data_IF_293453864921
#
_entry.id   IF_293453864921
#
_cell.length_a   1.000
_cell.length_b   1.000
_cell.length_c   1.000
_cell.angle_alpha   90.00
_cell.angle_beta   90.00
_cell.angle_gamma   90.00
#
_symmetry.space_group_name_H-M   'P 1'
#
loop_
_entity.id
_entity.type
_entity.pdbx_description
1 polymer ?
#
# COMPACT_ATOMS: atom_id res chain seq x y z
N UNK A 1 39.90 -26.04 4.85
CA UNK A 1 39.00 -25.33 5.86
C UNK A 1 39.08 -24.08 6.18
N UNK A 2 37.91 -22.99 6.61
CA UNK A 2 36.77 -23.11 6.59
C UNK A 2 36.21 -21.59 6.85
N UNK A 3 35.60 -21.42 5.84
CA UNK A 3 34.86 -20.04 6.03
C UNK A 3 33.43 -20.27 5.04
N UNK A 4 33.11 -21.18 4.20
CA UNK A 4 31.56 -21.51 3.18
C UNK A 4 30.35 -21.80 4.42
N UNK A 5 30.73 -22.37 6.09
CA UNK A 5 29.57 -22.64 6.44
C UNK A 5 28.82 -21.72 7.12
N UNK A 6 29.79 -20.57 7.56
CA UNK A 6 29.09 -19.26 8.58
C UNK A 6 28.12 -18.78 7.87
N UNK A 7 28.30 -18.03 6.43
CA UNK A 7 27.46 -17.50 5.84
C UNK A 7 26.54 -18.01 5.12
N UNK A 8 26.19 -19.62 5.19
CA UNK A 8 24.61 -20.01 4.96
C UNK A 8 23.64 -20.08 6.28
N UNK A 9 24.24 -20.23 7.55
CA UNK A 9 23.78 -20.35 8.52
C UNK A 9 22.97 -18.80 8.73
N UNK A 10 23.68 -17.58 9.23
CA UNK A 10 23.15 -16.17 8.93
C UNK A 10 22.32 -15.88 8.10
N UNK A 11 22.32 -16.76 6.54
CA UNK A 11 21.07 -16.29 5.68
C UNK A 11 19.89 -17.37 5.66
N UNK A 12 19.88 -18.15 6.97
CA UNK A 12 18.78 -19.18 7.11
C UNK A 12 17.74 -18.62 8.37
N UNK A 13 19.06 -17.82 8.94
CA UNK A 13 17.72 -17.35 10.18
C UNK A 13 17.44 -15.79 9.89
N UNK A 14 17.94 -15.22 8.76
CA UNK A 14 17.00 -14.12 8.48
C UNK A 14 15.22 -14.42 7.63
N UNK A 15 15.52 -15.82 7.63
CA UNK A 15 14.02 -16.28 6.10
C UNK A 15 12.65 -16.78 7.45
N UNK A 16 13.14 -16.36 8.61
CA UNK A 16 11.83 -16.87 9.72
C UNK A 16 11.40 -15.50 9.95
N UNK A 17 11.37 -14.51 9.81
CA UNK A 17 10.19 -13.31 9.49
C UNK A 17 9.05 -14.15 9.37
N UNK A 18 8.47 -14.24 11.06
CA UNK A 18 7.43 -14.82 11.35
C UNK A 18 6.24 -14.54 10.19
N UNK A 19 5.88 -15.00 9.36
CA UNK A 19 4.18 -14.93 8.58
C UNK A 19 3.69 -13.91 9.82
N UNK A 20 2.74 -12.91 9.45
CA UNK A 20 2.17 -11.92 10.26
C UNK A 20 1.54 -13.28 10.66
N UNK A 21 0.84 -12.94 12.33
CA UNK A 21 0.47 -13.99 13.49
C UNK A 21 -1.17 -13.71 12.80
N UNK A 22 -2.13 -14.44 11.95
CA UNK A 22 -3.36 -14.05 11.43
C UNK A 22 -3.83 -13.71 12.95
N UNK A 23 -4.96 -12.98 12.74
CA UNK A 23 -5.62 -12.51 14.04
C UNK A 23 -6.29 -13.50 14.57
N UNK A 24 -6.75 -14.30 15.79
CA UNK A 24 -7.62 -14.83 16.35
C UNK A 24 -8.89 -15.08 15.50
N UNK A 25 -9.49 -16.22 15.45
CA UNK A 25 -11.02 -16.01 14.59
C UNK A 25 -11.90 -16.82 15.50
N UNK A 26 -13.30 -16.20 15.61
CA UNK A 26 -13.95 -16.77 16.30
C UNK A 26 -15.75 -17.06 15.54
N UNK A 27 -15.43 -17.11 14.42
CA UNK A 27 -16.17 -17.75 13.26
C UNK A 27 -15.88 -18.27 12.08
N UNK A 28 -16.38 -19.61 11.46
CA UNK A 28 -16.84 -20.18 10.33
C UNK A 28 -17.40 -19.97 9.50
N UNK A 29 -17.22 -19.65 7.92
CA UNK A 29 -18.26 -20.04 6.97
C UNK A 29 -19.00 -21.17 6.72
N UNK A 30 -19.71 -21.90 6.70
CA UNK A 30 -20.07 -23.58 6.24
C UNK A 30 -20.91 -23.32 5.20
N UNK A 31 -20.80 -24.37 3.91
CA UNK A 31 -21.77 -24.14 2.81
C UNK A 31 -22.19 -25.38 2.93
N UNK A 32 -23.65 -25.93 2.87
CA UNK A 32 -24.00 -27.12 2.47
C UNK A 32 -24.31 -27.09 1.17
N UNK A 33 -24.20 -28.60 0.64
CA UNK A 33 -24.08 -29.08 -0.61
C UNK A 33 -26.25 -29.28 -0.97
N UNK A 34 -26.49 -28.82 -1.92
CA UNK A 34 -27.72 -28.82 -2.53
C UNK A 34 -28.44 -30.27 -3.16
N UNK A 35 -29.20 -30.81 -1.71
CA UNK A 35 -29.56 -31.83 -2.41
C UNK A 35 -30.21 -32.17 -3.54
N UNK A 36 -29.86 -32.94 -4.01
CA UNK A 36 -30.60 -33.62 -5.62
C UNK A 36 -31.48 -34.09 -5.04
N UNK A 37 -32.66 -34.31 -5.84
CA UNK A 37 -34.29 -34.72 -5.64
C UNK A 37 -34.40 -35.77 -5.03
N UNK A 38 -33.41 -36.72 -5.58
CA UNK A 38 -33.25 -38.11 -4.36
C UNK A 38 -33.57 -38.37 -2.91
N UNK A 39 -32.47 -37.25 -2.65
CA UNK A 39 -32.17 -36.97 -1.13
C UNK A 39 -33.48 -36.06 -0.20
N UNK A 40 -33.82 -35.14 -1.41
CA UNK A 40 -34.88 -34.37 -0.28
C UNK A 40 -36.39 -35.00 -0.23
N UNK A 41 -36.39 -35.92 -0.33
CA UNK A 41 -37.62 -36.79 -0.08
C UNK A 41 -37.92 -37.26 1.25
N UNK A 42 -36.77 -36.90 2.35
CA UNK A 42 -36.56 -36.41 3.62
C UNK A 42 -37.07 -34.58 3.45
N UNK A 43 -37.93 -34.34 4.26
CA UNK A 43 -37.74 -33.06 4.70
C UNK A 43 -37.06 -32.66 5.81
N UNK A 44 -35.89 -32.81 5.50
CA UNK A 44 -34.55 -32.10 6.53
C UNK A 44 -34.40 -30.64 6.23
N UNK A 45 -34.95 -29.72 6.97
CA UNK A 45 -34.88 -28.29 6.44
C UNK A 45 -32.73 -28.60 6.73
N UNK A 46 -32.68 -27.06 5.81
CA UNK A 46 -31.26 -27.09 6.19
C UNK A 46 -30.68 -26.71 7.38
N UNK A 47 -31.78 -26.27 8.51
CA UNK A 47 -31.08 -26.19 9.87
C UNK A 47 -30.85 -27.40 10.72
N UNK A 48 -31.74 -28.74 10.80
CA UNK A 48 -31.45 -29.49 10.96
C UNK A 48 -30.24 -30.41 10.24
N UNK A 49 -30.12 -30.46 9.12
CA UNK A 49 -28.97 -31.30 8.19
C UNK A 49 -27.73 -30.06 9.16
N UNK A 50 -27.29 -29.10 8.93
CA UNK A 50 -26.50 -28.12 9.51
C UNK A 50 -26.24 -28.73 10.96
N UNK A 51 -27.32 -28.79 11.84
CA UNK A 51 -27.28 -29.39 13.38
C UNK A 51 -26.23 -30.67 13.44
N UNK A 52 -26.84 -31.75 12.60
CA UNK A 52 -25.87 -32.41 12.14
C UNK A 52 -24.46 -32.93 11.88
N UNK A 53 -24.58 -31.97 10.59
CA UNK A 53 -22.58 -31.35 10.32
C UNK A 53 -21.98 -31.32 11.31
N UNK A 54 -22.50 -30.13 12.17
CA UNK A 54 -21.92 -29.87 13.28
C UNK A 54 -21.62 -30.55 14.71
N UNK A 55 -22.75 -31.46 14.66
CA UNK A 55 -22.35 -32.81 15.75
C UNK A 55 -21.27 -33.85 15.24
N UNK A 56 -21.19 -33.58 13.65
CA UNK A 56 -20.20 -34.98 13.04
C UNK A 56 -19.02 -34.19 13.23
N UNK A 57 -18.97 -33.28 12.83
CA UNK A 57 -17.91 -32.70 12.78
C UNK A 57 -17.08 -32.33 13.70
N UNK A 58 -17.95 -31.93 15.06
CA UNK A 58 -17.05 -31.71 16.38
C UNK A 58 -16.94 -33.34 17.23
N UNK A 59 -17.29 -34.32 16.25
CA UNK A 59 -16.82 -35.31 17.11
C UNK A 59 -15.70 -35.53 16.49
N UNK A 60 -15.42 -35.18 15.38
CA UNK A 60 -13.78 -35.56 14.45
C UNK A 60 -12.79 -34.72 15.16
N UNK A 61 -13.35 -33.51 14.99
CA UNK A 61 -12.11 -32.61 15.55
C UNK A 61 -12.20 -32.92 17.17
N UNK A 62 -10.85 -32.69 17.04
CA UNK A 62 -9.14 -32.69 18.34
C UNK A 62 -8.68 -31.46 17.96
N UNK A 63 -8.88 -30.83 19.11
CA UNK A 63 -8.17 -29.90 18.94
C UNK A 63 -6.96 -29.95 18.50
N UNK A 64 -5.78 -29.49 17.95
CA UNK A 64 -4.02 -29.45 17.82
C UNK A 64 -4.00 -29.30 19.28
N UNK A 65 -2.85 -30.57 19.58
CA UNK A 65 -2.22 -30.26 20.38
C UNK A 65 -1.01 -29.60 20.03
N UNK A 66 -0.83 -28.24 19.91
CA UNK A 66 0.21 -27.74 19.43
C UNK A 66 1.43 -28.47 20.59
N UNK A 67 2.57 -28.21 19.81
CA UNK A 67 3.87 -28.95 20.57
C UNK A 67 4.31 -28.38 22.01
N UNK A 68 5.55 -29.22 22.62
CA UNK A 68 6.20 -28.98 24.07
C UNK A 68 6.56 -27.77 24.79
N UNK A 69 5.66 -26.62 23.90
CA UNK A 69 5.27 -25.32 25.08
C UNK A 69 4.37 -25.59 25.97
N UNK A 70 3.06 -25.79 25.44
CA UNK A 70 2.07 -26.37 26.13
C UNK A 70 1.43 -27.61 26.85
N UNK A 71 3.07 -28.43 27.34
CA UNK A 71 2.90 -29.77 28.22
C UNK A 71 2.96 -29.35 29.65
N UNK A 72 3.02 -27.57 29.97
CA UNK A 72 2.99 -27.07 31.53
C UNK A 72 1.59 -25.94 31.15
N UNK A 73 0.91 -26.15 30.36
CA UNK A 73 -0.23 -24.88 30.34
C UNK A 73 -1.29 -26.61 30.30
N UNK A 74 -1.68 -27.60 30.45
CA UNK A 74 -2.39 -28.53 30.51
C UNK A 74 -3.37 -28.34 31.97
N UNK A 75 -3.25 -27.37 32.66
CA UNK A 75 -4.26 -27.20 33.38
C UNK A 75 -5.71 -25.54 32.97
N UNK A 76 -5.37 -25.63 31.76
CA UNK A 76 -6.75 -24.98 31.55
C UNK A 76 -7.62 -25.39 30.94
N UNK A 77 -8.61 -26.23 31.53
CA UNK A 77 -9.43 -26.93 30.54
C UNK A 77 -9.82 -25.96 29.49
N UNK A 78 -9.25 -26.42 28.02
CA UNK A 78 -10.09 -25.84 26.91
C UNK A 78 -11.33 -26.32 27.00
N UNK A 79 -12.36 -25.07 26.90
CA UNK A 79 -13.53 -25.28 27.25
C UNK A 79 -14.12 -25.77 25.87
N UNK A 80 -14.90 -26.80 25.23
CA UNK A 80 -15.69 -27.26 24.85
C UNK A 80 -16.31 -26.44 23.76
N UNK A 81 -15.60 -25.94 22.36
CA UNK A 81 -16.09 -24.79 21.43
C UNK A 81 -17.75 -24.93 21.38
N UNK A 82 -18.16 -23.99 21.34
CA UNK A 82 -19.80 -24.07 21.97
C UNK A 82 -20.42 -23.67 20.08
N UNK A 83 -20.23 -24.55 19.83
CA UNK A 83 -20.47 -23.92 17.97
C UNK A 83 -21.85 -23.97 17.33
N UNK A 84 -21.86 -22.47 17.33
CA UNK A 84 -23.80 -22.48 16.79
C UNK A 84 -23.89 -21.86 16.02
N UNK A 85 -25.32 -22.13 15.13
CA UNK A 85 -25.66 -21.57 13.92
C UNK A 85 -26.15 -20.36 14.47
N UNK A 86 -25.38 -18.76 13.64
CA UNK A 86 -25.54 -17.58 14.25
C UNK A 86 -26.53 -17.28 13.12
N UNK A 87 -26.00 -17.20 11.88
CA UNK A 87 -26.79 -16.54 10.81
C UNK A 87 -26.46 -17.11 9.59
N UNK A 88 -27.68 -17.16 8.49
CA UNK A 88 -26.75 -17.69 7.30
C UNK A 88 -26.38 -15.87 5.94
N UNK A 89 -25.93 -16.17 5.18
CA UNK A 89 -25.78 -15.11 4.05
C UNK A 89 -26.12 -15.54 2.87
N UNK A 90 -25.73 -14.56 2.16
CA UNK A 90 -26.50 -14.46 0.85
C UNK A 90 -26.49 -15.38 0.01
N UNK A 91 -25.47 -16.23 -0.16
CA UNK A 91 -25.17 -17.58 -0.53
C UNK A 91 -26.03 -18.41 -0.70
N UNK A 92 -26.41 -18.27 0.77
CA UNK A 92 -26.89 -19.34 1.30
C UNK A 92 -26.20 -20.36 2.03
N UNK A 93 -24.28 -19.94 3.06
CA UNK A 93 -23.92 -20.12 3.72
C UNK A 93 -24.19 -20.10 5.29
N UNK A 94 -23.69 -20.88 6.13
CA UNK A 94 -24.10 -20.46 7.46
C UNK A 94 -22.84 -19.71 7.98
N UNK A 95 -22.85 -18.75 8.81
CA UNK A 95 -21.87 -18.50 10.17
C UNK A 95 -22.17 -18.90 11.10
N UNK A 96 -21.45 -19.92 11.49
CA UNK A 96 -21.05 -20.39 12.65
C UNK A 96 -20.02 -19.66 14.09
N UNK A 97 -20.88 -19.33 14.78
CA UNK A 97 -20.31 -18.51 16.06
C UNK A 97 -19.38 -20.06 16.81
N UNK A 98 -17.88 -19.70 17.16
CA UNK A 98 -17.78 -20.60 17.75
C UNK A 98 -17.54 -20.45 19.83
N UNK A 99 -17.83 -19.37 19.59
CA UNK A 99 -18.38 -19.30 21.27
C UNK A 99 -17.15 -18.19 21.81
N UNK A 100 -15.98 -18.59 21.53
CA UNK A 100 -14.39 -17.68 21.77
C UNK A 100 -13.65 -17.76 20.62
N UNK A 101 -12.68 -17.08 20.95
CA UNK A 101 -11.46 -16.75 19.78
C UNK A 101 -10.76 -18.12 20.06
N UNK A 102 -10.27 -18.57 19.03
CA UNK A 102 -9.34 -19.61 18.44
C UNK A 102 -8.10 -18.98 17.71
N UNK A 103 -6.92 -19.74 17.59
CA UNK A 103 -5.62 -19.19 16.99
C UNK A 103 -6.45 -19.29 15.27
N UNK A 104 -6.02 -19.26 14.42
CA UNK A 104 -6.31 -18.90 12.81
C UNK A 104 -5.97 -20.38 12.51
N UNK A 105 -4.81 -21.12 13.12
CA UNK A 105 -4.38 -22.20 12.37
C UNK A 105 -5.07 -23.43 13.17
N UNK A 106 -5.59 -23.35 13.91
CA UNK A 106 -7.01 -23.80 14.92
C UNK A 106 -8.29 -23.80 14.10
N UNK A 107 -8.37 -22.54 13.81
CA UNK A 107 -9.37 -22.11 12.84
C UNK A 107 -9.65 -23.24 11.43
N UNK A 108 -8.39 -23.15 11.12
CA UNK A 108 -8.30 -23.52 9.80
C UNK A 108 -8.59 -25.10 9.95
N UNK A 109 -7.55 -25.40 10.70
CA UNK A 109 -7.92 -27.18 10.98
C UNK A 109 -9.30 -27.60 11.37
N UNK A 110 -10.29 -27.27 11.75
CA UNK A 110 -11.42 -27.07 12.31
C UNK A 110 -12.31 -26.95 11.30
N UNK A 111 -11.98 -25.66 10.60
CA UNK A 111 -12.76 -25.58 9.40
C UNK A 111 -12.50 -27.00 7.86
N UNK A 112 -11.49 -27.43 7.85
CA UNK A 112 -11.30 -28.99 7.44
C UNK A 112 -11.78 -30.06 7.90
N UNK A 113 -11.77 -30.05 9.28
CA UNK A 113 -12.79 -31.09 9.34
C UNK A 113 -14.27 -31.01 9.57
N UNK A 114 -14.90 -29.71 8.95
CA UNK A 114 -16.26 -29.38 8.07
C UNK A 114 -15.97 -29.88 6.99
N UNK A 115 -14.87 -29.42 6.35
CA UNK A 115 -14.88 -29.61 4.99
C UNK A 115 -14.82 -31.04 4.72
N UNK A 116 -14.20 -31.97 5.57
CA UNK A 116 -14.10 -33.25 5.16
C UNK A 116 -15.61 -33.93 5.26
N UNK A 117 -16.97 -33.37 5.68
CA UNK A 117 -18.02 -34.19 5.70
C UNK A 117 -18.88 -34.26 4.52
N UNK A 118 -19.18 -35.55 3.87
CA UNK A 118 -19.87 -35.36 2.65
C UNK A 118 -21.34 -34.45 2.29
N UNK A 119 -22.03 -33.82 3.54
CA UNK A 119 -22.54 -32.79 3.11
C UNK A 119 -22.22 -31.51 3.15
N UNK A 120 -21.26 -30.96 3.24
CA UNK A 120 -20.51 -30.03 3.03
C UNK A 120 -20.11 -29.94 1.60
N UNK A 121 -19.74 -28.67 1.18
CA UNK A 121 -19.71 -27.81 -0.23
C UNK A 121 -18.30 -27.46 0.05
N UNK A 122 -18.11 -26.18 1.33
CA UNK A 122 -17.10 -25.87 1.63
C UNK A 122 -17.23 -25.49 3.03
N UNK A 123 -16.00 -25.20 3.54
CA UNK A 123 -15.92 -24.37 4.95
C UNK A 123 -14.42 -23.79 5.01
N UNK A 124 -14.52 -22.95 6.18
CA UNK A 124 -13.29 -21.78 6.23
C UNK A 124 -13.38 -20.99 6.99
N UNK A 125 -12.61 -20.42 7.93
CA UNK A 125 -12.18 -19.54 8.40
C UNK A 125 -13.16 -17.90 8.17
N UNK A 126 -13.86 -17.10 8.84
CA UNK A 126 -14.27 -16.10 9.11
C UNK A 126 -13.22 -15.10 9.76
N UNK A 127 -12.11 -14.76 8.61
CA UNK A 127 -11.33 -14.26 9.18
C UNK A 127 -12.05 -12.45 9.39
N UNK A 128 -11.47 -11.82 10.59
CA UNK A 128 -11.76 -10.26 10.55
C UNK A 128 -11.10 -9.93 9.84
N UNK A 129 -11.68 -8.84 8.71
CA UNK A 129 -10.46 -7.94 7.75
C UNK A 129 -10.72 -6.74 8.55
N UNK A 130 -9.13 -5.90 8.64
CA UNK A 130 -8.86 -4.91 9.08
C UNK A 130 -8.69 -4.19 7.48
N UNK A 131 -9.18 -2.65 7.84
CA UNK A 131 -9.09 -1.94 6.63
C UNK A 131 -7.55 -1.27 6.62
N UNK A 132 -6.40 -2.01 5.25
CA UNK A 132 -5.18 -1.81 5.13
C UNK A 132 -5.39 -0.86 4.06
N UNK A 133 -5.23 0.52 3.98
CA UNK A 133 -5.25 1.51 2.98
C UNK A 133 -4.04 1.60 2.25
N UNK A 134 -3.61 0.10 1.63
CA UNK A 134 -2.03 0.03 0.87
C UNK A 134 -2.74 0.34 -0.17
N UNK A 135 -1.90 1.54 -0.85
CA UNK A 135 -2.16 1.95 -2.76
C UNK A 135 -2.12 1.02 -3.38
N UNK A 136 -3.55 1.40 -4.35
CA UNK A 136 -3.36 0.04 -5.73
C UNK A 136 -2.81 0.11 -6.95
N UNK A 137 -1.41 1.30 -6.61
CA UNK A 137 -0.47 1.66 -7.87
C UNK A 137 0.15 0.74 -8.27
N UNK A 138 0.71 0.62 -9.40
CA UNK A 138 1.32 -0.50 -9.85
C UNK A 138 2.58 -0.50 -9.43
N UNK A 139 3.49 0.53 -8.93
CA UNK A 139 4.62 0.83 -9.14
C UNK A 139 4.96 1.37 -7.30
N UNK A 140 3.48 1.51 -6.72
CA UNK A 140 3.80 1.87 -5.17
C UNK A 140 5.06 0.84 -4.45
N UNK A 141 4.61 -0.55 -4.40
CA UNK A 141 5.66 -1.41 -4.30
C UNK A 141 7.03 -1.27 -4.63
N UNK A 142 7.49 -0.30 -5.42
CA UNK A 142 8.88 0.09 -5.79
C UNK A 142 9.49 1.06 -4.61
N UNK A 143 8.16 2.04 -4.14
CA UNK A 143 8.46 3.08 -3.32
C UNK A 143 8.90 2.49 -1.91
N UNK A 144 9.97 1.64 -1.56
CA UNK A 144 10.03 0.89 -0.31
C UNK A 144 10.36 2.32 0.95
N UNK A 145 10.01 3.75 0.54
CA UNK A 145 10.76 4.89 1.41
C UNK A 145 9.23 4.61 2.44
N UNK A 146 8.00 4.92 1.61
CA UNK A 146 6.69 4.77 2.26
C UNK A 146 6.79 3.88 3.25
N UNK A 147 7.29 2.63 3.03
CA UNK A 147 6.43 1.54 4.47
C UNK A 147 7.89 0.25 4.75
N UNK A 148 9.21 0.66 4.19
CA UNK A 148 9.91 0.05 4.74
C UNK A 148 10.01 0.04 6.10
N UNK A 149 10.27 -1.06 7.00
CA UNK A 149 10.32 -0.85 8.15
C UNK A 149 11.63 -0.75 9.08
N UNK A 150 12.52 -0.94 8.59
CA UNK A 150 13.70 0.34 8.67
C UNK A 150 14.10 0.98 8.62
N UNK A 151 13.91 1.85 7.29
CA UNK A 151 14.64 2.75 6.73
C UNK A 151 13.20 3.65 5.77
N UNK A 152 11.69 3.12 5.91
CA UNK A 152 10.78 4.08 5.48
C UNK A 152 9.98 4.60 6.45
N UNK A 153 9.24 6.06 6.19
CA UNK A 153 8.83 6.72 6.85
C UNK A 153 7.70 6.47 7.47
N UNK A 154 7.35 5.13 7.52
CA UNK A 154 5.78 4.43 7.85
C UNK A 154 4.57 5.56 7.91
N UNK A 155 4.17 5.16 6.43
CA UNK A 155 3.03 6.06 5.61
C UNK A 155 1.51 5.37 5.72
N UNK A 156 2.02 3.99 6.18
CA UNK A 156 0.66 3.23 6.08
C UNK A 156 -0.15 3.02 7.12
N UNK A 157 0.16 3.37 8.47
CA UNK A 157 -0.47 3.91 9.73
C UNK A 157 -1.14 5.75 9.35
N UNK A 158 0.06 5.96 8.63
CA UNK A 158 -0.33 7.83 9.09
C UNK A 158 -1.71 7.81 8.11
N UNK A 159 -1.78 7.24 6.71
CA UNK A 159 -3.04 7.34 5.45
C UNK A 159 -4.16 6.45 6.31
N UNK A 160 -4.21 5.48 6.86
CA UNK A 160 -4.79 5.26 8.08
C UNK A 160 -5.64 6.34 8.94
N UNK A 161 -5.08 7.45 9.38
CA UNK A 161 -5.83 9.06 10.23
C UNK A 161 -5.88 9.71 8.94
N UNK A 162 -4.94 9.97 8.09
CA UNK A 162 -5.50 11.11 6.64
C UNK A 162 -4.67 11.22 5.65
N UNK A 163 -5.22 11.37 4.55
CA UNK A 163 -4.52 10.54 3.24
C UNK A 163 -4.24 12.11 3.01
N UNK A 164 -3.89 13.53 3.49
CA UNK A 164 -3.92 14.78 3.15
C UNK A 164 -5.35 15.41 3.20
N UNK A 165 -5.16 16.64 2.42
CA UNK A 165 -6.53 17.76 2.12
C UNK A 165 -6.18 18.56 1.66
N UNK A 166 -7.04 19.16 0.46
CA UNK A 166 -7.17 19.67 -0.50
C UNK A 166 -7.14 21.48 0.39
N UNK A 167 -7.34 21.40 1.28
CA UNK A 167 -6.77 22.92 1.80
C UNK A 167 -5.34 23.12 2.34
N UNK A 168 -4.54 22.01 2.25
CA UNK A 168 -3.56 21.97 2.86
C UNK A 168 -2.65 22.39 1.01
N UNK A 169 -1.81 23.21 1.23
CA UNK A 169 -0.75 23.24 -0.53
C UNK A 169 0.28 23.38 -0.06
N UNK A 170 1.45 22.46 -0.42
CA UNK A 170 2.45 22.38 -0.26
C UNK A 170 2.92 23.38 -2.09
N UNK A 171 3.89 24.46 -1.66
CA UNK A 171 4.45 24.82 -2.91
C UNK A 171 6.34 24.34 -3.06
N UNK A 172 6.24 23.98 -4.31
CA UNK A 172 7.68 23.22 -4.57
C UNK A 172 8.55 24.01 -5.43
N UNK A 173 9.74 24.99 -5.02
CA UNK A 173 10.59 25.33 -5.69
C UNK A 173 11.11 24.84 -6.48
N UNK A 174 11.21 24.46 -7.67
CA UNK A 174 12.12 23.52 -8.85
C UNK A 174 11.98 24.21 -9.44
N UNK A 175 12.79 23.00 -10.93
CA UNK A 175 12.18 23.01 -12.27
C UNK A 175 11.45 23.38 -12.66
N UNK A 176 10.31 23.47 -12.40
CA UNK A 176 9.07 23.68 -12.88
C UNK A 176 8.02 22.13 -13.13
N UNK A 177 7.17 22.05 -13.64
CA UNK A 177 6.31 20.77 -13.75
C UNK A 177 5.86 20.27 -14.91
N UNK A 178 6.17 18.77 -15.73
CA UNK A 178 5.03 18.37 -16.61
C UNK A 178 3.69 18.06 -16.24
N UNK A 179 2.87 17.95 -16.72
CA UNK A 179 1.48 17.77 -17.01
C UNK A 179 1.65 16.29 -17.17
N UNK A 180 1.83 15.55 -16.00
CA UNK A 180 1.69 14.16 -15.71
C UNK A 180 0.73 13.67 -15.57
N UNK A 181 0.13 12.71 -16.13
CA UNK A 181 -1.55 12.06 -15.69
C UNK A 181 -1.56 11.62 -14.49
N UNK A 182 -0.45 11.13 -13.53
CA UNK A 182 -0.55 10.89 -12.21
C UNK A 182 -0.34 11.50 -11.01
N UNK A 183 -0.04 13.10 -11.93
CA UNK A 183 0.69 14.42 -10.99
C UNK A 183 -0.67 15.64 -10.79
N UNK A 184 -1.13 16.06 -12.25
CA UNK A 184 -2.19 17.10 -12.90
C UNK A 184 -3.48 17.02 -12.14
N UNK A 185 -4.04 15.74 -11.33
CA UNK A 185 -5.28 16.25 -10.40
C UNK A 185 -5.02 16.92 -8.95
N UNK A 186 -3.55 16.66 -8.59
CA UNK A 186 -3.09 17.65 -7.67
C UNK A 186 -2.60 18.87 -7.58
N UNK A 187 -2.03 19.18 -8.81
CA UNK A 187 -1.56 20.64 -9.06
C UNK A 187 -2.17 22.21 -9.17
N UNK A 188 -1.82 22.87 -8.55
CA UNK A 188 -2.31 24.22 -8.73
C UNK A 188 -1.82 25.23 -10.09
N UNK A 189 -2.74 25.97 -10.58
CA UNK A 189 -1.87 27.13 -11.10
C UNK A 189 -0.64 27.48 -10.61
N UNK A 190 0.85 27.75 -10.98
CA UNK A 190 2.28 28.55 -10.67
C UNK A 190 2.27 29.49 -11.36
N UNK A 191 3.42 29.84 -10.67
CA UNK A 191 4.42 30.88 -11.13
C UNK A 191 6.02 30.60 -11.19
N UNK A 192 6.77 30.83 -12.73
CA UNK A 192 7.66 31.04 -12.98
C UNK A 192 8.54 32.09 -12.34
N UNK A 193 9.36 32.60 -11.94
CA UNK A 193 10.48 33.42 -11.51
C UNK A 193 11.76 33.86 -12.04
N UNK A 194 11.73 32.73 -13.44
CA UNK A 194 12.80 32.69 -14.08
C UNK A 194 12.62 33.94 -14.65
N UNK A 195 14.03 34.78 -14.60
CA UNK A 195 14.03 36.25 -14.82
C UNK A 195 14.88 35.74 -16.36
N UNK A 196 16.00 35.13 -16.75
CA UNK A 196 16.63 34.75 -17.79
C UNK A 196 16.24 34.31 -18.32
N UNK A 197 15.73 34.30 -19.64
CA UNK A 197 15.22 33.60 -20.87
C UNK A 197 15.94 32.59 -21.44
N UNK A 198 17.21 32.36 -21.25
CA UNK A 198 17.95 31.58 -21.82
C UNK A 198 17.89 30.45 -21.13
N UNK A 199 17.91 30.63 -19.35
CA UNK A 199 17.62 29.17 -18.05
C UNK A 199 16.17 29.12 -18.15
N UNK A 200 14.96 29.98 -18.33
CA UNK A 200 14.19 29.16 -18.37
C UNK A 200 13.66 28.48 -19.87
N UNK A 201 14.21 28.39 -21.19
CA UNK A 201 14.30 27.26 -22.11
C UNK A 201 13.00 27.50 -22.58
N UNK A 202 12.21 28.39 -22.23
CA UNK A 202 10.79 28.50 -23.12
C UNK A 202 10.65 29.93 -23.85
N UNK A 203 11.47 30.75 -23.84
CA UNK A 203 11.52 32.17 -24.35
C UNK A 203 10.80 33.02 -24.06
N UNK A 204 10.50 32.68 -22.34
CA UNK A 204 9.57 33.83 -21.53
C UNK A 204 10.61 33.84 -20.59
N UNK A 205 10.40 35.06 -19.70
CA UNK A 205 11.10 35.58 -18.68
C UNK A 205 9.62 35.05 -17.35
N UNK A 206 9.92 35.78 -16.18
CA UNK A 206 8.91 35.23 -15.40
C UNK A 206 7.32 35.39 -15.34
N UNK A 207 6.30 34.70 -15.24
CA UNK A 207 4.95 34.49 -15.55
C UNK A 207 4.51 33.40 -15.04
N UNK A 208 2.94 32.74 -15.18
CA UNK A 208 2.25 32.35 -14.90
C UNK A 208 2.54 30.86 -15.29
N UNK A 209 3.51 30.74 -16.68
CA UNK A 209 4.05 29.19 -16.85
C UNK A 209 4.76 28.18 -15.96
N UNK A 210 4.07 28.22 -15.03
CA UNK A 210 5.59 27.24 -13.80
C UNK A 210 5.89 25.72 -14.85
N UNK A 211 5.79 25.35 -16.03
CA UNK A 211 5.92 24.30 -16.68
C UNK A 211 7.33 23.70 -16.90
N UNK A 212 7.91 22.67 -17.20
CA UNK A 212 9.28 22.58 -17.01
C UNK A 212 9.63 21.82 -18.72
N UNK A 213 10.43 22.93 -19.39
CA UNK A 213 10.43 22.51 -20.88
C UNK A 213 12.07 21.51 -20.85
N UNK A 214 12.55 21.86 -20.44
CA UNK A 214 13.80 20.62 -19.84
C UNK A 214 14.67 21.82 -19.33
N UNK A 215 15.45 21.28 -18.51
CA UNK A 215 16.77 21.63 -17.76
C UNK A 215 18.28 21.28 -19.03
N UNK A 216 18.28 20.32 -19.85
CA UNK A 216 19.45 19.58 -20.61
C UNK A 216 20.41 20.69 -21.30
N UNK A 217 21.79 20.34 -21.15
CA UNK A 217 22.78 21.24 -21.44
C UNK A 217 23.76 20.18 -22.54
N UNK A 218 24.10 20.86 -23.77
CA UNK A 218 24.58 19.89 -25.02
C UNK A 218 26.33 20.15 -24.46
N UNK A 219 27.45 19.37 -25.08
CA UNK A 219 28.36 20.02 -25.26
C UNK A 219 29.07 21.09 -26.29
N UNK A 220 28.14 21.47 -27.12
CA UNK A 220 28.50 22.69 -27.50
C UNK A 220 27.94 23.93 -26.59
N UNK A 221 26.82 24.10 -26.26
CA UNK A 221 26.71 24.92 -25.40
C UNK A 221 27.36 25.48 -24.53
N UNK A 222 27.86 24.21 -23.51
CA UNK A 222 29.33 24.35 -22.53
C UNK A 222 30.65 24.74 -23.02
N UNK A 223 30.87 24.62 -24.16
CA UNK A 223 31.72 25.22 -24.98
C UNK A 223 32.63 26.25 -25.87
N UNK A 224 30.91 26.58 -26.12
CA UNK A 224 31.09 28.03 -27.03
C UNK A 224 31.08 29.25 -26.22
N UNK A 225 32.34 29.97 -26.44
CA UNK A 225 32.94 30.65 -25.63
C UNK A 225 32.20 32.38 -25.60
N UNK A 226 31.54 32.83 -25.00
CA UNK A 226 30.21 33.73 -24.57
C UNK A 226 28.90 33.71 -25.23
N UNK A 227 28.69 32.30 -25.24
CA UNK A 227 27.66 31.71 -25.08
C UNK A 227 27.09 31.94 -23.49
N UNK A 228 25.34 32.25 -23.65
CA UNK A 228 24.79 32.05 -22.33
C UNK A 228 24.85 30.78 -21.30
N UNK A 229 25.20 29.78 -22.28
CA UNK A 229 25.47 28.51 -21.13
C UNK A 229 27.20 27.91 -20.90
N UNK A 230 28.02 28.70 -21.45
CA UNK A 230 29.31 28.82 -21.34
C UNK A 230 30.17 28.36 -20.18
N UNK A 231 30.81 27.17 -19.43
CA UNK A 231 30.94 26.22 -18.65
C UNK A 231 29.92 26.81 -17.36
N UNK A 232 28.84 26.49 -17.78
CA UNK A 232 27.57 26.82 -16.56
C UNK A 232 27.48 25.54 -16.04
N UNK A 233 28.40 24.01 -16.53
CA UNK A 233 28.22 22.77 -15.96
C UNK A 233 29.11 22.06 -16.82
N UNK A 234 30.06 21.11 -15.61
CA UNK A 234 31.15 20.42 -16.24
C UNK A 234 31.28 19.36 -17.53
N UNK A 235 29.54 18.83 -17.46
CA UNK A 235 29.38 18.01 -18.66
C UNK A 235 27.90 18.22 -19.27
N UNK A 236 27.65 17.46 -20.37
CA UNK A 236 26.09 17.48 -20.77
C UNK A 236 25.36 16.79 -20.57
N UNK A 237 24.22 16.80 -19.85
CA UNK A 237 23.16 16.09 -19.41
C UNK A 237 21.85 16.22 -20.32
N UNK A 238 20.96 15.15 -20.13
CA UNK A 238 19.29 15.35 -20.45
C UNK A 238 18.97 16.26 -19.55
N UNK A 239 17.37 16.24 -19.62
CA UNK A 239 16.32 17.26 -18.74
C UNK A 239 16.31 16.06 -17.45
N UNK A 240 16.45 16.88 -16.23
CA UNK A 240 15.93 16.09 -14.69
C UNK A 240 14.66 15.32 -15.02
N UNK A 241 13.93 16.43 -15.42
CA UNK A 241 12.62 16.42 -14.68
C UNK A 241 12.54 16.57 -13.26
N UNK A 242 13.03 17.49 -12.51
CA UNK A 242 13.52 17.00 -10.93
C UNK A 242 12.22 17.33 -10.38
N UNK A 243 11.74 18.82 -10.85
CA UNK A 243 10.56 19.60 -10.08
C UNK A 243 9.35 18.25 -10.00
N UNK A 244 8.80 17.64 -11.13
CA UNK A 244 7.97 16.63 -11.50
C UNK A 244 8.57 15.13 -10.86
N UNK A 245 9.38 15.12 -10.49
CA UNK A 245 9.59 13.68 -9.77
C UNK A 245 9.49 14.39 -7.99
N UNK A 246 10.12 15.47 -7.83
CA UNK A 246 10.09 16.32 -6.32
C UNK A 246 8.24 15.77 -6.16
N UNK A 247 7.66 17.03 -6.70
CA UNK A 247 5.96 16.72 -6.50
C UNK A 247 5.28 15.23 -7.00
N UNK A 248 5.58 14.42 -7.35
CA UNK A 248 5.46 13.39 -7.78
C UNK A 248 5.36 12.52 -6.12
N UNK A 249 6.61 12.59 -5.48
CA UNK A 249 7.02 11.84 -4.49
C UNK A 249 5.86 12.68 -3.27
N UNK A 250 5.59 13.82 -3.24
CA UNK A 250 4.91 14.84 -2.29
C UNK A 250 3.44 14.44 -2.65
N UNK A 251 2.62 13.98 -4.08
CA UNK A 251 1.32 14.10 -3.97
C UNK A 251 0.93 13.82 -5.32
N UNK A 252 1.78 12.68 -6.24
CA UNK A 252 0.78 11.99 -6.90
C UNK A 252 -0.41 11.47 -6.59
N UNK A 253 -0.42 11.16 -7.68
CA UNK A 253 -2.40 10.71 -7.35
C UNK A 253 -2.50 9.47 -6.33
N UNK A 254 -2.77 8.80 -5.65
CA UNK A 254 -2.76 7.28 -5.16
C UNK A 254 -4.12 6.77 -5.66
N UNK A 255 -4.08 5.61 -5.59
CA UNK A 255 -5.26 4.52 -6.08
C UNK A 255 -6.28 5.23 -7.29
N UNK A 256 -5.49 5.48 -7.91
CA UNK A 256 -5.90 5.68 -9.55
C UNK A 256 -5.72 4.63 -10.58
N UNK A 257 -4.87 3.67 -10.38
CA UNK A 257 -4.47 2.61 -11.21
C UNK A 257 -3.35 2.81 -12.32
N UNK A 258 -2.71 3.98 -11.82
CA UNK A 258 -1.32 4.74 -12.75
C UNK A 258 -0.25 5.12 -11.72
N UNK A 259 0.86 4.57 -12.15
CA UNK A 259 2.16 4.77 -11.54
C UNK A 259 2.52 4.57 -10.12
N UNK A 260 2.31 5.68 -9.25
CA UNK A 260 3.20 5.59 -7.67
C UNK A 260 1.86 6.42 -6.47
N UNK A 261 2.34 6.50 -5.63
CA UNK A 261 1.16 7.11 -4.68
C UNK A 261 2.25 8.09 -4.19
N UNK A 262 1.44 9.56 -4.15
CA UNK A 262 2.36 10.49 -2.95
C UNK A 262 2.16 10.40 -1.81
N UNK A 263 2.93 11.36 -1.02
CA UNK A 263 2.77 10.93 0.76
C UNK A 263 1.65 11.71 0.55
N UNK A 264 0.43 12.77 0.23
CA UNK A 264 -0.48 13.52 0.61
C UNK A 264 -0.96 13.35 -0.70
N UNK A 265 -2.19 12.14 -0.61
CA UNK A 265 -2.81 11.98 -1.92
C UNK A 265 -3.95 13.12 -2.08
N UNK A 266 -4.33 14.23 -1.27
CA UNK A 266 -5.10 14.86 -1.90
C UNK A 266 -4.57 16.29 -1.37
N UNK A 267 -3.55 16.15 -1.05
CA UNK A 267 -3.16 17.70 -1.18
C UNK A 267 -2.81 18.48 -2.38
N UNK A 268 -2.97 19.59 -2.20
CA UNK A 268 -2.70 20.45 -3.69
C UNK A 268 -1.16 20.90 -3.80
N UNK A 269 -0.69 20.94 -4.47
CA UNK A 269 1.07 21.18 -4.88
C UNK A 269 0.67 22.67 -5.77
N UNK A 270 2.01 23.23 -5.38
CA UNK A 270 1.35 24.80 -6.04
C UNK A 270 3.24 24.89 -6.65
N UNK A 271 3.36 24.62 -7.91
CA UNK A 271 4.85 24.39 -8.97
C UNK A 271 4.86 26.20 -8.37
N UNK A 272 6.50 26.35 -8.15
CA UNK A 272 6.97 27.59 -8.06
C UNK A 272 8.40 27.12 -8.97
N UNK A 273 8.23 27.73 -10.27
CA UNK A 273 9.52 27.63 -10.70
C UNK A 273 10.67 28.53 -10.74
N UNK A 274 11.79 27.84 -9.90
CA UNK A 274 13.01 28.72 -10.28
C UNK A 274 14.15 28.64 -10.72
N UNK A 275 13.86 27.14 -11.13
CA UNK A 275 15.72 26.33 -11.93
C UNK A 275 15.13 26.27 -12.91
N UNK A 276 15.94 26.07 -14.01
CA UNK A 276 16.11 25.39 -15.64
C UNK A 276 17.76 25.64 -16.11
N UNK A 277 17.81 25.42 -17.12
CA UNK A 277 18.89 25.15 -17.72
C UNK A 277 20.28 25.37 -16.87
N UNK A 278 21.26 25.09 -16.21
CA UNK A 278 21.95 25.48 -15.80
C UNK A 278 21.85 26.07 -14.08
N UNK A 279 20.87 25.45 -13.81
CA UNK A 279 20.05 26.24 -12.28
C UNK A 279 19.36 27.24 -12.34
N UNK A 280 19.31 27.97 -11.21
CA UNK A 280 18.82 29.44 -11.18
C UNK A 280 19.18 29.87 -10.27
N UNK A 281 18.97 31.37 -10.01
CA UNK A 281 19.84 32.18 -9.45
C UNK A 281 18.91 33.24 -8.11
N UNK A 282 19.61 33.16 -7.23
CA UNK A 282 19.17 33.02 -5.91
C UNK A 282 17.79 34.33 -5.30
N UNK A 283 17.94 35.55 -5.80
CA UNK A 283 17.08 36.17 -6.31
C UNK A 283 16.57 35.56 -6.53
N UNK A 284 15.88 35.00 -7.56
CA UNK A 284 14.28 34.34 -8.45
C UNK A 284 13.90 33.33 -7.44
N UNK A 285 14.90 32.50 -6.52
CA UNK A 285 14.48 31.68 -5.39
C UNK A 285 13.72 32.41 -4.33
N UNK A 286 14.86 33.26 -4.02
CA UNK A 286 13.77 33.77 -3.23
C UNK A 286 13.00 34.57 -3.12
N UNK A 287 12.13 35.43 -4.49
CA UNK A 287 11.23 35.81 -4.58
C UNK A 287 10.32 34.87 -4.74
N UNK A 288 10.37 33.85 -5.35
CA UNK A 288 9.84 32.61 -5.32
C UNK A 288 9.05 32.41 -4.04
N UNK A 289 10.05 31.73 -3.39
CA UNK A 289 9.50 31.77 -1.73
C UNK A 289 8.74 32.69 -0.62
N UNK A 290 9.05 33.91 -0.77
CA UNK A 290 8.37 35.26 -0.55
C UNK A 290 6.83 34.47 -1.29
N UNK A 291 6.73 35.02 -2.07
CA UNK A 291 5.52 35.12 -3.21
C UNK A 291 4.62 33.41 -2.54
N UNK A 292 5.33 32.51 -2.96
CA UNK A 292 4.45 31.50 -2.36
C UNK A 292 4.48 31.19 -0.93
N UNK A 293 4.65 31.98 0.00
CA UNK A 293 4.19 32.20 1.54
C UNK A 293 3.49 33.27 1.91
N UNK A 294 3.10 34.08 0.49
CA UNK A 294 2.54 35.43 0.28
C UNK A 294 3.03 36.64 1.16
N UNK A 295 4.14 36.72 1.22
CA UNK A 295 4.80 37.88 2.08
C UNK A 295 5.48 38.65 0.89
#
# INVERSE_FOLDING_TARGET
GSNACATQQAAVQMAAQAAPVEPPVDHLIVKLKTLTAARAMATIDNGTRLDAVIQRSMTRWTAPVAGSARAYASTVSQLPLNVQVERTISNGAAVLSLGQRIAATDATALAQAFAADTDVDYAEPDHPMAIRDTPSDPLYSQQWYLSDPTAGIDMSPAWSTTKGSPTVVTAVLDTGYRPHADLVGNLLPGYSFITNVNTSNNGLSRGPDATDPGDWVTPQELSTAGGPYYQCATQASDSSWHGTRVMGVIGATANNGTGIAGISWLGRILPVRVLGKCGGVTSDIADGMRWAAGI
#
